data_IF_686634509964
#
_entry.id   IF_686634509964
#
_cell.length_a   1.000
_cell.length_b   1.000
_cell.length_c   1.000
_cell.angle_alpha   90.00
_cell.angle_beta   90.00
_cell.angle_gamma   90.00
#
_symmetry.space_group_name_H-M   'P 1'
#
loop_
_entity.id
_entity.type
_entity.pdbx_description
1 polymer ?
#
# COMPACT_ATOMS: atom_id res chain seq x y z
N UNK A 1 -2.72 20.42 -12.17
CA UNK A 1 -3.98 19.59 -12.13
C UNK A 1 -3.79 18.08 -11.62
N UNK A 2 -4.90 18.53 -9.64
CA UNK A 2 -4.19 17.29 -8.69
C UNK A 2 -5.00 16.48 -9.73
N UNK A 3 -4.84 15.51 -9.95
CA UNK A 3 -5.35 14.23 -10.17
C UNK A 3 -5.91 13.51 -9.15
N UNK A 4 -7.09 12.47 -8.83
CA UNK A 4 -7.84 11.71 -8.27
C UNK A 4 -7.15 10.65 -7.78
N UNK A 5 -7.31 10.37 -6.75
CA UNK A 5 -6.87 9.13 -6.03
C UNK A 5 -6.70 7.85 -6.44
N UNK A 6 -5.99 7.04 -6.50
CA UNK A 6 -6.45 5.53 -7.62
C UNK A 6 -5.60 4.21 -7.02
N UNK A 7 -6.83 3.28 -6.89
CA UNK A 7 -5.96 2.46 -6.93
C UNK A 7 -5.69 1.57 -8.25
N UNK A 8 -4.00 0.81 -8.28
CA UNK A 8 -4.01 0.13 -9.27
C UNK A 8 -3.48 -1.07 -9.14
N UNK A 9 -3.65 -2.19 -9.90
CA UNK A 9 -3.50 -3.39 -10.07
C UNK A 9 -2.04 -3.63 -10.67
N UNK A 10 -1.16 -4.30 -10.34
CA UNK A 10 0.41 -4.74 -10.77
C UNK A 10 0.40 -5.88 -10.65
N UNK A 11 1.16 -6.22 -11.69
CA UNK A 11 1.20 -7.61 -11.72
C UNK A 11 2.93 -8.42 -11.29
N UNK A 12 3.16 -8.67 -10.20
CA UNK A 12 4.78 -8.77 -9.61
C UNK A 12 5.22 -9.86 -9.88
N UNK A 13 4.18 -10.97 -10.38
CA UNK A 13 4.82 -12.42 -11.02
C UNK A 13 3.78 -13.12 -11.79
N UNK A 14 3.62 -13.50 -13.23
CA UNK A 14 2.71 -14.16 -14.15
C UNK A 14 0.98 -14.90 -13.00
N UNK A 15 1.39 -15.28 -12.41
CA UNK A 15 0.99 -15.56 -11.23
C UNK A 15 0.00 -14.82 -10.09
N UNK A 16 0.73 -13.68 -9.82
CA UNK A 16 0.30 -12.86 -9.05
C UNK A 16 0.23 -11.53 -8.73
N UNK A 17 -0.69 -11.02 -8.32
CA UNK A 17 -1.49 -9.69 -8.71
C UNK A 17 -1.49 -8.60 -6.91
N UNK A 18 -0.97 -7.62 -6.89
CA UNK A 18 -0.91 -6.37 -6.37
C UNK A 18 -1.30 -4.90 -6.28
N UNK A 19 -1.91 -4.92 -5.57
CA UNK A 19 -2.87 -3.24 -5.65
C UNK A 19 -1.60 -2.72 -4.90
N UNK A 20 -1.96 -1.15 -5.31
CA UNK A 20 -1.66 -0.43 -5.00
C UNK A 20 -2.25 1.24 -4.88
N UNK A 21 -2.50 1.94 -3.94
CA UNK A 21 -2.54 3.12 -3.99
C UNK A 21 -2.10 4.41 -4.28
N UNK A 22 -2.09 5.14 -5.05
CA UNK A 22 -1.73 6.28 -5.86
C UNK A 22 -2.61 7.45 -5.52
N UNK A 23 -1.97 8.56 -4.92
CA UNK A 23 -2.27 9.83 -4.68
C UNK A 23 -2.40 10.97 -5.87
N UNK A 24 -3.16 11.99 -5.63
CA UNK A 24 -3.19 12.94 -6.72
C UNK A 24 -1.75 13.34 -7.16
N UNK A 25 -0.68 13.30 -6.59
CA UNK A 25 0.74 13.37 -7.62
C UNK A 25 1.01 11.99 -7.95
N UNK A 26 0.28 10.89 -8.08
CA UNK A 26 0.67 9.54 -8.68
C UNK A 26 1.80 8.85 -7.66
N UNK A 27 1.76 9.84 -6.40
CA UNK A 27 3.08 9.54 -5.53
C UNK A 27 1.90 7.69 -4.64
N UNK A 28 3.15 6.97 -4.71
CA UNK A 28 2.44 5.18 -3.76
C UNK A 28 1.93 6.10 -2.75
N UNK A 29 0.37 5.82 -2.04
CA UNK A 29 0.34 6.33 -0.97
C UNK A 29 0.35 4.90 0.14
N UNK A 30 0.15 4.18 -0.41
CA UNK A 30 0.19 2.61 0.06
C UNK A 30 -0.22 1.50 -0.86
N UNK A 31 0.41 0.15 -0.26
CA UNK A 31 0.07 -0.82 -1.11
C UNK A 31 -0.42 -2.19 0.20
N UNK A 32 -0.68 -3.32 -1.00
CA UNK A 32 -1.39 -4.60 -0.13
C UNK A 32 -0.17 -4.37 0.51
N UNK A 33 -0.76 -5.81 1.55
CA UNK A 33 0.24 -6.01 2.31
C UNK A 33 1.44 -7.40 1.94
N UNK A 34 0.59 -8.10 0.81
CA UNK A 34 0.66 -9.58 0.68
C UNK A 34 0.01 -9.29 -0.77
N UNK A 35 0.70 -10.58 -1.58
CA UNK A 35 0.42 -10.48 -3.05
C UNK A 35 -0.63 -11.61 -3.19
N UNK A 36 -2.04 -11.05 -4.25
CA UNK A 36 -2.45 -12.16 -4.39
C UNK A 36 -2.47 -12.96 -5.06
N UNK A 37 -2.94 -14.45 -5.68
CA UNK A 37 -2.88 -15.11 -6.48
C UNK A 37 -3.91 -14.37 -7.59
N UNK A 38 -5.34 -13.93 -7.56
CA UNK A 38 -6.04 -13.61 -8.85
C UNK A 38 -6.45 -12.17 -8.66
N UNK A 39 -6.83 -11.29 -9.43
CA UNK A 39 -7.63 -9.80 -9.90
C UNK A 39 -8.67 -9.73 -8.67
N UNK A 40 -9.49 -10.91 -8.66
CA UNK A 40 -10.62 -10.77 -8.20
C UNK A 40 -10.36 -10.91 -6.38
N UNK A 41 -9.60 -11.59 -5.83
CA UNK A 41 -8.78 -11.61 -4.72
C UNK A 41 -8.72 -10.30 -3.97
N UNK A 42 -7.84 -9.54 -4.85
CA UNK A 42 -7.17 -8.95 -5.13
C UNK A 42 -7.80 -7.10 -4.98
N UNK A 43 -9.30 -7.15 -5.62
CA UNK A 43 -10.21 -6.69 -6.15
C UNK A 43 -11.42 -6.60 -4.32
N UNK A 44 -11.48 -7.94 -4.24
CA UNK A 44 -11.91 -8.13 -3.01
C UNK A 44 -11.30 -7.65 -1.47
N UNK A 45 -9.83 -7.89 -1.61
CA UNK A 45 -9.05 -7.09 -0.58
C UNK A 45 -9.62 -5.17 -0.75
N UNK A 46 -9.60 -4.81 -1.42
CA UNK A 46 -9.62 -3.55 -1.82
C UNK A 46 -11.15 -3.06 -1.46
N UNK A 47 -12.06 -3.88 -1.83
CA UNK A 47 -13.45 -3.69 -1.60
C UNK A 47 -13.77 -3.75 0.35
N UNK A 48 -12.88 -4.75 0.93
CA UNK A 48 -13.27 -4.89 2.10
C UNK A 48 -12.40 -3.91 3.06
N UNK A 49 -11.19 -3.42 2.25
CA UNK A 49 -10.13 -2.20 3.10
C UNK A 49 -11.24 -0.93 3.00
N UNK A 50 -11.87 -0.77 1.74
CA UNK A 50 -12.43 0.57 1.35
C UNK A 50 -13.84 0.56 2.93
N UNK A 51 -14.84 -0.69 3.09
CA UNK A 51 -15.47 -0.53 4.00
C UNK A 51 -14.78 -0.54 5.19
N UNK A 52 -13.73 -1.05 5.80
CA UNK A 52 -13.57 -1.32 6.87
C UNK A 52 -12.06 -0.82 7.07
N UNK A 53 -12.23 0.62 6.75
CA UNK A 53 -10.79 1.18 6.88
C UNK A 53 -10.72 2.01 8.57
N UNK A 54 -11.37 2.09 9.42
CA UNK A 54 -11.07 2.31 10.72
C UNK A 54 -11.06 1.27 11.89
N UNK A 55 -11.54 -0.11 11.09
CA UNK A 55 -11.47 -1.39 12.23
C UNK A 55 -9.78 -1.96 11.94
N UNK A 56 -9.11 -2.01 11.43
CA UNK A 56 -7.86 -2.69 11.33
C UNK A 56 -6.73 -2.03 12.14
N UNK A 57 -6.32 -3.00 13.02
CA UNK A 57 -5.37 -2.58 14.19
C UNK A 57 -3.53 -1.22 13.26
N UNK A 58 -3.60 -0.65 13.85
CA UNK A 58 -2.74 0.26 12.87
C UNK A 58 -1.37 0.05 14.21
N UNK A 59 -0.27 -0.72 13.11
CA UNK A 59 1.17 -0.98 13.70
C UNK A 59 2.15 0.44 12.99
N UNK A 60 2.79 0.96 14.28
CA UNK A 60 4.04 1.64 13.38
C UNK A 60 5.43 0.85 13.36
N UNK A 61 6.14 0.56 12.56
CA UNK A 61 7.14 -0.56 12.86
C UNK A 61 7.83 0.63 12.55
N UNK A 62 9.49 0.19 13.42
CA UNK A 62 10.51 1.06 13.13
C UNK A 62 11.36 0.31 12.14
N UNK A 63 11.58 0.68 10.96
CA UNK A 63 13.07 0.51 10.16
C UNK A 63 13.88 0.60 10.11
N UNK A 64 15.15 -0.14 9.65
CA UNK A 64 15.91 0.60 10.05
C UNK A 64 16.74 1.67 9.65
N UNK A 65 17.51 2.46 10.54
CA UNK A 65 17.89 3.88 10.26
C UNK A 65 16.88 5.04 10.64
N UNK A 66 16.22 4.96 11.70
CA UNK A 66 15.25 5.45 11.91
C UNK A 66 14.26 6.00 11.86
N UNK A 67 13.79 5.26 10.81
CA UNK A 67 12.94 5.58 9.94
C UNK A 67 10.95 4.95 10.37
N UNK A 68 10.17 5.43 10.21
CA UNK A 68 8.81 4.42 10.24
C UNK A 68 7.85 4.29 9.31
N UNK A 69 7.38 3.41 9.58
CA UNK A 69 6.27 2.67 8.72
C UNK A 69 5.08 2.34 9.07
N UNK A 70 3.95 2.80 8.92
CA UNK A 70 2.99 2.47 9.08
C UNK A 70 2.48 1.07 8.21
N UNK A 71 1.12 0.05 8.97
CA UNK A 71 0.94 -0.97 8.36
C UNK A 71 -0.68 -1.43 9.03
N UNK A 72 -1.28 -1.90 8.24
CA UNK A 72 -2.79 -1.91 8.61
C UNK A 72 -2.67 -3.61 9.01
N UNK A 73 -3.66 -4.17 10.07
CA UNK A 73 -3.80 -5.39 10.28
C UNK A 73 -5.50 -5.48 10.97
N UNK A 74 -6.05 -6.68 9.92
CA UNK A 74 -6.85 -6.77 10.49
C UNK A 74 -7.16 -8.21 11.41
N UNK A 75 -7.76 -8.53 11.46
CA UNK A 75 -8.00 -9.98 12.39
C UNK A 75 -7.69 -11.11 11.17
N UNK A 76 -8.47 -11.37 10.04
CA UNK A 76 -7.68 -12.02 8.87
C UNK A 76 -6.40 -12.19 9.22
N UNK A 77 -5.26 -11.08 9.52
CA UNK A 77 -3.79 -10.66 8.84
C UNK A 77 -3.67 -9.06 8.38
N UNK A 78 -2.33 -9.39 7.30
CA UNK A 78 -2.03 -8.04 7.38
C UNK A 78 -2.67 -7.42 6.02
N UNK A 79 -3.22 -6.53 5.97
CA UNK A 79 -4.17 -5.79 4.86
C UNK A 79 -3.43 -5.06 3.70
N UNK A 80 -2.46 -3.66 4.56
CA UNK A 80 -1.95 -2.38 3.72
C UNK A 80 -0.67 -2.16 4.49
N UNK A 81 0.21 -1.96 3.64
CA UNK A 81 1.11 -1.05 4.47
C UNK A 81 1.85 0.31 3.65
N UNK A 82 2.58 0.95 4.32
CA UNK A 82 3.59 2.16 4.07
C UNK A 82 4.31 1.40 2.55
N UNK A 83 4.02 2.27 1.55
CA UNK A 83 5.13 1.77 -0.12
C UNK A 83 6.85 2.45 0.82
N UNK A 84 6.32 3.93 1.62
CA UNK A 84 7.83 4.30 1.82
C UNK A 84 8.00 4.22 3.44
N UNK A 85 9.50 4.57 3.81
CA UNK A 85 9.27 4.87 5.52
C UNK A 85 9.93 6.53 5.59
N UNK A 86 8.98 7.03 6.73
CA UNK A 86 9.17 8.37 7.19
C UNK A 86 10.21 8.57 8.04
N UNK A 87 10.95 9.95 8.16
CA UNK A 87 11.79 10.21 9.29
C UNK A 87 11.24 10.24 10.38
N UNK A 88 9.79 10.25 10.93
CA UNK A 88 9.33 10.66 12.51
C UNK A 88 8.04 9.47 12.37
N UNK A 89 7.72 9.43 13.48
CA UNK A 89 6.05 8.53 13.96
C UNK A 89 5.24 9.36 13.45
N UNK A 90 5.26 10.51 13.57
CA UNK A 90 4.07 11.71 13.29
C UNK A 90 4.03 11.85 11.75
N UNK A 91 5.28 11.98 10.89
CA UNK A 91 4.96 11.74 9.83
C UNK A 91 4.56 10.63 8.98
N UNK A 92 4.76 9.34 9.57
CA UNK A 92 4.06 8.49 9.34
C UNK A 92 1.90 8.44 9.73
N UNK A 93 2.02 9.06 10.71
CA UNK A 93 0.78 8.96 11.26
C UNK A 93 0.27 9.73 9.58
N UNK A 94 0.33 11.27 10.06
CA UNK A 94 -0.24 12.31 8.42
C UNK A 94 -0.23 11.15 7.31
N UNK A 95 0.54 10.34 7.30
CA UNK A 95 1.04 9.03 5.67
C UNK A 95 -0.33 8.27 5.26
N UNK A 96 -0.72 7.86 7.06
CA UNK A 96 -1.53 6.67 7.30
C UNK A 96 -2.86 7.44 7.17
N UNK A 97 -2.99 8.71 7.58
CA UNK A 97 -4.14 9.71 7.58
C UNK A 97 -4.44 10.11 6.08
N UNK A 98 -3.62 10.61 5.15
CA UNK A 98 -3.14 10.41 3.64
C UNK A 98 -4.00 9.64 2.96
N UNK A 99 -3.00 8.04 3.53
CA UNK A 99 -3.87 6.95 2.74
C UNK A 99 -5.73 6.60 3.35
N UNK A 100 -5.82 6.31 4.39
CA UNK A 100 -7.29 6.62 4.48
C UNK A 100 -8.30 7.61 4.06
N UNK A 101 -7.92 9.01 3.96
CA UNK A 101 -8.90 10.18 2.91
C UNK A 101 -8.56 9.49 1.66
N UNK A 102 -7.59 9.01 1.35
CA UNK A 102 -7.21 8.54 -0.60
C UNK A 102 -7.88 7.61 -0.84
N UNK A 103 -8.03 5.91 0.17
CA UNK A 103 -8.69 4.73 -0.01
C UNK A 103 -10.21 5.37 -0.51
N UNK A 104 -10.74 6.10 0.74
CA UNK A 104 -12.39 6.88 0.83
C UNK A 104 -12.62 7.32 -0.76
N UNK A 105 -11.78 8.55 -1.30
CA UNK A 105 -12.07 9.16 -2.72
C UNK A 105 -11.39 8.06 -3.57
N UNK A 106 -11.01 6.93 -3.78
CA UNK A 106 -10.01 6.54 -4.53
C UNK A 106 -11.03 5.45 -5.70
N UNK A 107 -11.02 5.90 -6.84
CA UNK A 107 -11.21 5.07 -8.31
C UNK A 107 -10.80 3.55 -8.46
N UNK A 108 -11.34 2.42 -8.73
CA UNK A 108 -10.33 0.93 -8.65
C UNK A 108 -10.73 1.08 -10.43
N UNK A 109 -9.75 1.20 -10.91
CA UNK A 109 -8.86 0.86 -12.18
C UNK A 109 -9.27 -0.76 -11.90
N UNK A 110 -9.87 -1.73 -12.94
CA UNK A 110 -9.50 -3.24 -12.99
C UNK A 110 -8.24 -3.65 -13.70
N UNK A 111 -8.03 -1.93 -14.61
CA UNK A 111 -6.82 -2.81 -15.64
C UNK A 111 -5.35 -2.71 -14.37
N UNK A 112 -5.05 -4.21 -15.25
CA UNK A 112 -3.55 -4.82 -14.23
C UNK A 112 -2.41 -3.98 -15.28
N UNK A 113 -1.81 -3.44 -14.78
CA UNK A 113 -0.63 -2.69 -15.24
C UNK A 113 0.74 -3.88 -14.93
N UNK A 114 1.47 -4.42 -15.81
CA UNK A 114 2.62 -5.80 -15.67
C UNK A 114 3.80 -4.34 -15.27
N UNK A 115 4.06 -4.30 -14.49
CA UNK A 115 5.42 -3.14 -14.19
C UNK A 115 6.49 -4.57 -13.99
N UNK A 116 7.27 -4.08 -14.76
CA UNK A 116 8.53 -5.16 -14.98
C UNK A 116 10.06 -4.76 -13.78
N UNK A 117 9.93 -4.31 -13.38
CA UNK A 117 10.88 -3.83 -12.05
C UNK A 117 10.33 -3.09 -11.30
N UNK A 118 9.33 -3.76 -10.30
CA UNK A 118 9.07 -3.06 -9.29
C UNK A 118 10.81 -3.31 -8.00
N UNK A 119 11.33 -4.20 -8.11
CA UNK A 119 12.12 -4.49 -7.24
C UNK A 119 13.39 -3.72 -7.17
N UNK A 120 13.56 -3.05 -8.60
CA UNK A 120 14.65 -2.37 -8.79
C UNK A 120 14.82 -0.89 -8.00
N UNK A 121 13.77 -0.59 -7.66
CA UNK A 121 12.80 1.09 -7.67
C UNK A 121 12.88 1.23 -5.81
N UNK A 122 12.61 -0.52 -4.49
CA UNK A 122 12.54 -0.35 -3.66
C UNK A 122 13.78 -1.08 -2.51
N UNK A 123 14.40 -1.87 -3.43
CA UNK A 123 15.32 -2.59 -2.67
C UNK A 123 16.78 -2.01 -2.29
N UNK A 124 16.77 -0.73 -2.53
CA UNK A 124 17.41 0.75 -2.18
C UNK A 124 17.41 1.06 -0.63
N UNK A 125 16.31 0.30 -0.27
CA UNK A 125 16.06 0.51 1.38
C UNK A 125 15.78 -0.94 2.33
N UNK A 126 15.84 -2.21 1.78
CA UNK A 126 16.08 -3.29 2.32
C UNK A 126 17.35 -3.99 2.68
N UNK A 127 18.31 -3.30 3.27
CA UNK A 127 19.42 -4.31 3.70
C UNK A 127 18.72 -5.11 4.65
N UNK A 128 18.69 -6.54 4.54
CA UNK A 128 18.52 -7.68 5.92
C UNK A 128 19.98 -7.01 7.22
N UNK A 129 18.74 -7.23 8.07
CA UNK A 129 20.14 -7.13 9.60
C UNK A 129 20.68 -8.22 9.47
N UNK A 130 22.10 -8.69 9.54
CA UNK A 130 22.80 -9.69 9.58
C UNK A 130 22.89 -9.11 11.50
#
# INVERSE_FOLDING_TARGET
>A
MKREPRFQLVRTAPDRVHWRLLGGNNASLGAAATDFARVDDCLAAIGWLRAHLDEPAVEFAHASGGRWRWRLRAADGPVAVATHAYGRRIEAQRGLDRFRSAVAAADTARDVETIVDWRTKYRANSRPAQ
#
